data_IF_371395799319
#
_entry.id   IF_371395799319
#
_cell.length_a   1.000
_cell.length_b   1.000
_cell.length_c   1.000
_cell.angle_alpha   90.00
_cell.angle_beta   90.00
_cell.angle_gamma   90.00
#
_symmetry.space_group_name_H-M   'P 1'
#
loop_
_entity.id
_entity.type
_entity.pdbx_description
1 polymer ?
#
# COMPACT_ATOMS: atom_id res chain seq x y z
N UNK A 1 -16.66 -23.00 3.06
CA UNK A 1 -15.55 -24.28 3.12
C UNK A 1 -14.53 -22.90 2.38
N UNK A 2 -14.05 -21.93 2.71
CA UNK A 2 -12.84 -21.04 1.90
C UNK A 2 -12.09 -19.85 3.51
N UNK A 3 -12.32 -20.72 4.58
CA UNK A 3 -11.84 -20.20 5.34
C UNK A 3 -10.45 -21.21 6.29
N UNK A 4 -10.23 -22.08 5.61
CA UNK A 4 -9.02 -23.54 5.71
C UNK A 4 -7.94 -23.39 5.06
N UNK A 5 -7.96 -22.73 4.08
CA UNK A 5 -6.97 -22.99 3.22
C UNK A 5 -5.61 -21.93 3.73
N UNK A 6 -5.90 -20.58 4.25
CA UNK A 6 -5.17 -19.54 5.06
C UNK A 6 -4.56 -20.19 5.97
N UNK A 7 -4.69 -21.27 6.73
CA UNK A 7 -3.88 -22.28 7.53
C UNK A 7 -2.95 -23.48 6.88
N UNK A 8 -2.54 -23.45 5.51
CA UNK A 8 -1.69 -24.05 4.93
C UNK A 8 0.02 -23.45 5.28
N UNK A 9 -0.29 -22.50 5.65
CA UNK A 9 1.11 -21.49 6.11
C UNK A 9 0.87 -21.27 7.76
N UNK A 10 2.62 -21.04 7.88
CA UNK A 10 2.58 -20.70 9.89
C UNK A 10 3.27 -19.59 9.46
N UNK A 11 2.66 -18.27 10.31
CA UNK A 11 3.40 -16.89 9.87
C UNK A 11 4.71 -17.19 10.45
N UNK A 12 5.98 -16.63 10.00
CA UNK A 12 7.10 -16.75 10.33
C UNK A 12 7.30 -15.20 10.93
N UNK A 13 7.34 -14.25 10.33
CA UNK A 13 7.85 -13.03 10.83
C UNK A 13 7.59 -11.54 9.96
N UNK A 14 6.79 -10.85 10.18
CA UNK A 14 6.84 -9.45 9.32
C UNK A 14 8.19 -9.11 9.02
N UNK A 15 8.30 -8.83 8.01
CA UNK A 15 9.47 -8.38 7.00
C UNK A 15 9.60 -6.27 7.39
N UNK A 16 8.53 -6.30 6.78
CA UNK A 16 8.42 -4.29 6.48
C UNK A 16 7.27 -3.98 6.71
N UNK A 17 7.30 -2.68 7.04
CA UNK A 17 5.71 -2.32 6.27
C UNK A 17 5.89 -0.82 5.61
N UNK A 18 5.34 -0.79 5.01
CA UNK A 18 5.49 0.27 3.67
C UNK A 18 3.91 1.61 3.62
N UNK A 19 3.94 2.16 3.07
CA UNK A 19 2.89 3.14 3.06
C UNK A 19 2.70 3.72 1.41
N UNK A 20 1.50 3.72 0.89
CA UNK A 20 1.73 4.67 -0.06
C UNK A 20 1.61 6.25 -0.29
N UNK A 21 2.51 6.42 -1.42
CA UNK A 21 1.93 7.44 -2.01
C UNK A 21 1.37 7.95 -2.86
N UNK A 22 -0.07 8.85 -3.13
CA UNK A 22 -0.81 9.63 -4.02
C UNK A 22 -0.19 10.29 -5.22
N UNK A 23 -0.39 10.17 -6.25
CA UNK A 23 0.48 10.57 -7.27
C UNK A 23 -0.13 11.19 -8.39
N UNK A 24 -0.21 12.16 -9.10
CA UNK A 24 -1.23 12.49 -10.08
C UNK A 24 0.17 12.87 -10.83
N UNK A 25 0.35 12.57 -12.90
CA UNK A 25 0.22 12.77 -14.22
C UNK A 25 0.88 14.80 -13.93
N UNK A 26 2.18 15.04 -14.00
CA UNK A 26 1.95 16.72 -14.16
C UNK A 26 1.39 17.75 -14.52
N UNK A 27 0.55 16.95 -16.23
CA UNK A 27 -0.77 17.74 -16.96
C UNK A 27 -1.61 18.01 -15.93
N UNK A 28 -2.27 17.55 -14.94
CA UNK A 28 -3.35 17.16 -14.27
C UNK A 28 -2.90 18.77 -13.15
N UNK A 29 -4.36 19.86 -13.42
CA UNK A 29 -4.44 21.03 -12.80
C UNK A 29 -4.43 21.17 -10.99
N UNK A 30 -3.71 19.97 -10.44
CA UNK A 30 -3.45 20.44 -9.00
C UNK A 30 -2.07 19.69 -9.07
N UNK A 31 -1.24 19.46 -7.38
CA UNK A 31 -0.52 19.68 -6.69
C UNK A 31 -0.36 19.22 -5.25
N UNK A 32 -1.79 19.25 -5.17
CA UNK A 32 -2.28 18.44 -3.21
C UNK A 32 -3.27 17.75 -3.39
N UNK A 33 -3.65 16.82 -3.15
CA UNK A 33 -4.84 15.98 -2.69
C UNK A 33 -6.04 16.64 -2.64
N UNK A 34 -6.17 17.93 -1.76
CA UNK A 34 -7.43 18.56 -1.74
C UNK A 34 -7.71 19.32 -3.25
N UNK A 35 -6.56 19.71 -4.15
CA UNK A 35 -7.09 20.26 -5.49
C UNK A 35 -7.59 18.86 -6.51
N UNK A 36 -6.66 17.76 -6.31
CA UNK A 36 -7.62 15.97 -6.80
C UNK A 36 -8.97 16.12 -6.33
N UNK A 37 -9.31 16.60 -5.24
CA UNK A 37 -11.03 16.43 -5.23
C UNK A 37 -11.82 17.60 -5.21
N UNK A 38 -11.62 18.86 -5.51
CA UNK A 38 -11.91 19.79 -6.13
C UNK A 38 -11.82 19.35 -7.52
N UNK A 39 -10.72 19.07 -8.19
CA UNK A 39 -10.94 18.50 -9.33
C UNK A 39 -11.95 17.77 -9.96
N UNK A 40 -11.94 16.50 -9.20
CA UNK A 40 -12.47 14.97 -9.36
C UNK A 40 -14.13 15.51 -9.63
N UNK A 41 -14.76 16.38 -7.96
CA UNK A 41 -15.88 16.81 -7.78
C UNK A 41 -16.54 17.63 -8.61
N UNK A 42 -15.52 18.37 -9.68
CA UNK A 42 -16.57 19.48 -10.61
C UNK A 42 -16.32 18.40 -12.05
N UNK A 43 -15.57 17.42 -12.24
CA UNK A 43 -15.36 16.53 -12.96
C UNK A 43 -15.76 14.68 -13.01
N UNK A 44 -16.46 14.72 -12.50
CA UNK A 44 -16.74 13.66 -12.34
C UNK A 44 -16.82 12.67 -13.68
N UNK A 45 -15.83 11.85 -13.23
CA UNK A 45 -15.37 10.01 -14.49
C UNK A 45 -14.44 10.69 -15.22
N UNK A 46 -13.34 11.89 -14.94
CA UNK A 46 -13.09 12.64 -16.02
C UNK A 46 -11.43 11.85 -15.65
N UNK A 47 -11.13 10.89 -14.68
CA UNK A 47 -10.22 10.55 -14.04
C UNK A 47 -9.78 9.30 -13.78
N UNK A 48 -8.91 8.45 -14.53
CA UNK A 48 -8.66 7.40 -14.57
C UNK A 48 -7.06 6.84 -13.08
N UNK A 49 -7.60 5.94 -12.84
CA UNK A 49 -6.84 5.41 -11.41
C UNK A 49 -5.88 4.14 -11.81
N UNK A 50 -4.50 4.00 -11.71
CA UNK A 50 -3.94 3.02 -11.54
C UNK A 50 -4.17 2.04 -10.79
N UNK A 51 -5.31 1.09 -10.66
CA UNK A 51 -5.57 0.57 -9.55
C UNK A 51 -4.93 -1.16 -9.92
N UNK A 52 -5.58 -1.99 -8.93
CA UNK A 52 -5.48 -3.03 -9.40
C UNK A 52 -7.25 -4.13 -9.59
N UNK A 53 -6.80 -5.26 -9.79
CA UNK A 53 -8.10 -6.51 -10.05
C UNK A 53 -9.16 -6.21 -8.75
N UNK A 54 -10.12 -6.01 -8.86
CA UNK A 54 -11.27 -6.33 -7.92
C UNK A 54 -10.90 -7.18 -6.52
N UNK A 55 -10.61 -6.49 -5.40
CA UNK A 55 -10.11 -7.13 -4.04
C UNK A 55 -8.52 -7.28 -3.66
N UNK A 56 -7.71 -6.34 -4.64
CA UNK A 56 -6.39 -5.87 -4.35
C UNK A 56 -6.01 -4.80 -3.51
N UNK A 57 -5.54 -4.74 -2.57
CA UNK A 57 -4.76 -3.40 -2.02
C UNK A 57 -5.00 -1.89 -2.72
N UNK A 58 -4.37 -1.81 -3.92
CA UNK A 58 -5.34 -0.94 -4.80
C UNK A 58 -6.30 -0.39 -4.55
N UNK A 59 -7.04 -1.41 -4.93
CA UNK A 59 -8.20 -1.37 -5.44
C UNK A 59 -9.53 -0.74 -4.07
N UNK A 60 -8.99 -1.68 -2.67
CA UNK A 60 -9.72 -0.92 -1.38
C UNK A 60 -9.13 0.39 -1.25
N UNK A 61 -7.76 0.51 -1.43
CA UNK A 61 -7.64 2.35 -1.26
C UNK A 61 -8.40 3.20 -2.21
N UNK A 62 -8.39 2.70 -3.67
CA UNK A 62 -8.73 3.79 -4.11
C UNK A 62 -10.61 3.92 -3.85
N UNK A 63 -11.00 2.54 -2.99
CA UNK A 63 -12.59 2.79 -2.42
C UNK A 63 -12.82 3.30 -1.40
N UNK A 64 -11.83 3.57 -0.52
CA UNK A 64 -11.73 4.00 0.67
C UNK A 64 -11.34 5.87 0.28
N UNK A 65 -10.79 6.14 -0.64
CA UNK A 65 -10.47 7.16 -1.02
C UNK A 65 -11.80 7.74 -1.26
N UNK A 66 -12.32 7.25 -2.46
CA UNK A 66 -14.24 7.39 -2.79
C UNK A 66 -14.96 7.19 -1.46
N UNK A 67 -15.31 6.81 -0.14
CA UNK A 67 -15.84 6.69 0.56
C UNK A 67 -15.48 7.71 1.42
N UNK A 68 -14.30 8.44 1.92
CA UNK A 68 -13.91 9.42 2.43
C UNK A 68 -13.85 10.62 1.89
N UNK A 69 -13.83 10.92 0.52
CA UNK A 69 -13.66 11.99 -0.09
C UNK A 69 -15.22 12.48 -0.84
N UNK A 70 -16.45 11.28 -1.45
CA UNK A 70 -17.38 11.77 -2.04
C UNK A 70 -17.09 11.62 -3.65
N UNK A 71 -15.72 11.43 -4.14
CA UNK A 71 -15.39 11.55 -5.80
C UNK A 71 -15.28 10.18 -6.45
N UNK A 72 -15.43 10.20 -7.66
CA UNK A 72 -15.46 8.90 -7.99
C UNK A 72 -14.09 9.19 -9.25
N UNK A 73 -13.43 7.68 -9.43
CA UNK A 73 -12.10 7.73 -10.44
C UNK A 73 -12.42 6.47 -10.94
N UNK A 74 -12.21 6.60 -12.18
CA UNK A 74 -11.97 4.95 -13.36
C UNK A 74 -11.27 4.24 -12.57
N UNK A 75 -11.11 3.08 -12.16
CA UNK A 75 -10.40 1.76 -11.52
C UNK A 75 -10.18 1.30 -13.17
N UNK A 76 -8.52 1.67 -13.47
CA UNK A 76 -7.71 0.93 -14.50
C UNK A 76 -6.82 -0.23 -14.25
N UNK A 77 -7.35 -1.44 -14.08
CA UNK A 77 -6.87 -2.73 -13.54
C UNK A 77 -5.16 -2.98 -13.80
N UNK A 78 -4.19 -2.56 -13.08
CA UNK A 78 -2.46 -3.45 -13.61
C UNK A 78 -1.92 -4.68 -12.24
N UNK A 79 -1.49 -5.00 -13.04
CA UNK A 79 -1.15 -5.91 -11.79
C UNK A 79 0.60 -5.39 -11.18
N UNK A 80 0.22 -4.51 -10.47
CA UNK A 80 1.20 -4.12 -9.54
C UNK A 80 1.71 -2.83 -10.24
N UNK A 81 2.28 -1.84 -9.42
CA UNK A 81 2.86 -0.35 -9.72
C UNK A 81 3.76 -0.64 -10.46
N UNK A 82 4.67 -1.22 -10.98
CA UNK A 82 5.95 -1.27 -12.25
C UNK A 82 5.32 -1.94 -13.66
N UNK A 83 4.18 -2.31 -13.48
CA UNK A 83 3.01 -2.48 -14.82
C UNK A 83 2.29 -1.31 -15.30
N UNK A 84 2.08 -0.26 -14.18
CA UNK A 84 1.48 0.85 -14.27
C UNK A 84 2.52 1.93 -14.64
N UNK A 85 3.33 1.84 -14.54
CA UNK A 85 4.81 2.98 -14.64
C UNK A 85 4.47 3.61 -15.88
N UNK A 86 4.44 2.86 -16.59
CA UNK A 86 4.77 3.50 -18.43
C UNK A 86 3.21 4.18 -19.08
N UNK A 87 1.99 3.88 -18.77
CA UNK A 87 1.02 4.07 -18.58
C UNK A 87 0.90 5.92 -17.78
N UNK A 88 1.13 5.78 -17.20
CA UNK A 88 1.22 6.94 -15.67
C UNK A 88 2.70 8.30 -16.12
N UNK A 89 3.56 7.79 -16.38
CA UNK A 89 4.53 8.59 -16.70
C UNK A 89 3.99 9.01 -18.18
N UNK A 90 3.25 8.65 -19.13
CA UNK A 90 3.14 8.76 -20.25
C UNK A 90 1.35 9.61 -20.10
N UNK A 91 1.20 9.71 -18.74
CA UNK A 91 -0.52 10.19 -18.97
C UNK A 91 -1.71 9.54 -19.17
N UNK A 92 -1.37 8.30 -19.38
CA UNK A 92 -2.36 7.21 -20.15
C UNK A 92 -3.87 7.47 -19.19
N UNK A 93 -2.70 7.46 -17.81
CA UNK A 93 -3.41 6.95 -16.87
C UNK A 93 -3.02 7.81 -15.13
N UNK A 94 -3.68 8.88 -15.69
CA UNK A 94 -3.86 10.39 -14.00
C UNK A 94 -3.27 9.86 -12.88
N UNK A 95 -4.27 9.21 -12.11
CA UNK A 95 -3.66 8.97 -10.71
C UNK A 95 -3.56 7.67 -10.59
N UNK A 96 -2.19 7.60 -9.53
CA UNK A 96 -2.07 6.02 -8.91
C UNK A 96 -1.74 6.29 -7.69
N UNK A 97 -1.49 4.97 -6.98
CA UNK A 97 -0.91 5.32 -5.82
C UNK A 97 0.86 4.01 -5.93
N UNK A 98 1.37 4.23 -5.15
CA UNK A 98 2.66 3.49 -5.13
C UNK A 98 3.49 3.69 -3.54
N UNK A 99 4.57 2.16 -3.37
CA UNK A 99 4.88 1.90 -2.22
C UNK A 99 6.26 1.80 -2.41
N UNK A 100 7.16 2.02 -3.25
CA UNK A 100 7.99 2.11 -3.49
C UNK A 100 8.80 1.67 -5.08
N UNK A 101 9.68 2.97 -4.66
CA UNK A 101 10.43 3.00 -6.30
C UNK A 101 10.18 3.93 -7.25
N UNK A 102 9.62 5.22 -6.86
CA UNK A 102 8.53 5.95 -7.32
C UNK A 102 9.36 7.70 -7.00
N UNK A 103 10.44 7.67 -5.74
CA UNK A 103 10.95 8.84 -5.67
C UNK A 103 11.22 9.33 -7.28
N UNK A 104 11.90 8.69 -7.52
CA UNK A 104 13.33 9.09 -8.98
C UNK A 104 12.36 9.86 -9.89
N UNK A 105 10.78 9.35 -9.85
CA UNK A 105 9.98 9.76 -10.92
C UNK A 105 9.05 11.15 -10.10
N UNK A 106 9.03 11.29 -9.02
CA UNK A 106 8.91 12.43 -8.03
C UNK A 106 9.65 13.65 -8.02
N UNK A 107 10.73 13.28 -7.93
CA UNK A 107 11.99 14.19 -7.99
C UNK A 107 12.14 15.02 -9.46
N UNK A 108 12.11 13.84 -10.34
CA UNK A 108 12.27 14.50 -11.99
C UNK A 108 11.30 15.45 -12.29
N UNK A 109 9.69 15.71 -11.48
CA UNK A 109 8.62 15.89 -11.81
C UNK A 109 7.41 15.38 -12.49
N UNK A 110 8.04 13.87 -13.33
CA UNK A 110 7.29 13.22 -14.48
C UNK A 110 5.98 12.89 -13.23
N UNK A 111 6.20 12.51 -11.70
CA UNK A 111 4.95 12.15 -11.15
C UNK A 111 5.04 13.50 -10.37
N UNK A 112 3.55 13.88 -9.94
CA UNK A 112 3.36 14.93 -8.57
C UNK A 112 2.84 13.54 -7.29
N UNK A 113 3.78 13.91 -6.19
CA UNK A 113 2.89 13.62 -5.14
C UNK A 113 1.98 14.33 -3.85
N UNK A 114 0.85 13.93 -4.15
CA UNK A 114 -0.07 14.40 -3.91
C UNK A 114 -0.35 14.53 -1.76
N UNK A 115 -0.70 12.99 -1.42
CA UNK A 115 -0.40 12.69 0.05
C UNK A 115 0.38 11.54 0.07
N UNK A 116 0.66 11.19 1.20
CA UNK A 116 0.64 9.97 1.44
C UNK A 116 -0.28 9.03 2.80
N UNK A 117 -0.21 7.89 3.11
CA UNK A 117 -0.89 6.88 3.90
C UNK A 117 -0.97 6.70 5.00
N UNK A 118 0.83 6.89 5.13
CA UNK A 118 1.15 6.46 6.73
C UNK A 118 0.35 7.07 7.51
N UNK A 119 0.47 6.88 9.10
CA UNK A 119 0.34 7.76 10.35
C UNK A 119 1.14 9.31 10.28
N UNK A 120 2.32 9.16 9.88
CA UNK A 120 3.38 10.40 9.52
C UNK A 120 3.89 10.45 8.09
N UNK A 121 4.12 11.73 7.64
CA UNK A 121 4.99 11.79 6.75
C UNK A 121 5.82 10.55 6.17
N UNK A 122 6.33 10.33 4.82
CA UNK A 122 7.53 9.31 4.76
C UNK A 122 8.82 9.92 4.81
N UNK A 123 9.97 9.44 5.31
CA UNK A 123 10.74 10.33 5.59
C UNK A 123 11.69 10.47 3.85
N UNK A 124 11.17 9.42 2.96
CA UNK A 124 11.32 9.87 1.79
C UNK A 124 10.36 11.05 0.54
N UNK A 125 9.21 11.83 1.40
CA UNK A 125 8.90 12.70 1.15
C UNK A 125 8.23 13.71 2.48
N UNK A 126 9.41 14.38 2.93
CA UNK A 126 9.14 14.79 4.11
C UNK A 126 8.04 16.17 4.03
N UNK A 127 7.79 16.29 2.48
CA UNK A 127 7.36 17.75 2.36
C UNK A 127 5.66 17.22 1.64
N UNK A 128 5.36 16.11 1.90
CA UNK A 128 4.23 16.07 1.26
C UNK A 128 3.18 15.19 2.13
N UNK A 129 2.52 16.03 2.34
CA UNK A 129 1.27 15.85 3.56
C UNK A 129 0.64 14.30 3.71
N UNK A 130 0.54 13.86 4.89
CA UNK A 130 -0.35 12.70 5.15
C UNK A 130 -1.98 12.56 4.02
N UNK A 131 -3.07 12.12 4.21
CA UNK A 131 -4.67 12.00 3.99
C UNK A 131 -4.96 12.47 5.24
N UNK A 132 -4.46 12.14 6.32
CA UNK A 132 -4.92 12.62 7.63
C UNK A 132 -4.85 14.46 7.76
N UNK A 133 -3.54 14.23 8.04
CA UNK A 133 -3.20 15.94 7.22
C UNK A 133 -3.45 16.65 6.21
N UNK A 134 -4.46 16.27 5.59
CA UNK A 134 -5.03 16.89 4.56
C UNK A 134 -6.74 16.82 4.54
N UNK A 135 -6.99 16.68 5.73
CA UNK A 135 -8.01 16.63 6.53
C UNK A 135 -9.38 15.10 6.07
N UNK A 136 -8.64 14.02 5.88
CA UNK A 136 -9.44 13.12 5.41
C UNK A 136 -8.79 12.31 7.08
N UNK A 137 -9.62 12.52 8.27
CA UNK A 137 -9.24 11.77 9.52
C UNK A 137 -9.39 9.96 9.41
N UNK A 138 -8.51 9.11 10.18
CA UNK A 138 -8.84 8.27 9.93
C UNK A 138 -8.43 7.37 8.92
N UNK A 139 -7.67 7.84 8.06
CA UNK A 139 -7.50 7.57 6.27
C UNK A 139 -5.62 7.24 6.51
N UNK A 140 -5.70 6.40 7.68
CA UNK A 140 -4.19 5.89 8.10
C UNK A 140 -4.56 4.44 6.87
N UNK A 141 -3.65 4.00 6.32
CA UNK A 141 -3.63 2.74 5.19
C UNK A 141 -1.92 2.02 5.59
N UNK A 142 -1.68 1.13 6.14
CA UNK A 142 -0.67 0.27 5.95
C UNK A 142 -0.51 -1.05 4.90
N UNK A 143 0.55 -1.25 4.61
CA UNK A 143 0.35 -2.46 4.33
C UNK A 143 1.83 -2.98 4.65
N UNK A 144 1.73 -4.21 4.66
CA UNK A 144 3.35 -5.51 5.06
C UNK A 144 3.57 -6.21 4.13
N UNK A 145 4.57 -6.74 4.08
CA UNK A 145 5.35 -8.11 3.36
C UNK A 145 6.07 -8.73 4.56
N UNK A 146 5.53 -10.25 4.94
CA UNK A 146 5.93 -10.99 5.87
C UNK A 146 6.45 -12.17 5.31
N UNK A 147 6.96 -12.97 6.04
CA UNK A 147 7.29 -14.50 5.46
C UNK A 147 6.84 -15.13 6.13
N UNK A 148 6.50 -15.97 5.57
CA UNK A 148 5.39 -17.73 6.10
C UNK A 148 6.09 -18.75 5.44
N UNK A 149 5.67 -19.81 6.56
CA UNK A 149 6.48 -20.97 6.35
C UNK A 149 5.07 -22.37 6.10
N UNK A 150 5.87 -23.71 5.59
CA UNK A 150 5.17 -24.65 4.81
C UNK A 150 4.49 -24.74 6.61
N UNK A 151 2.70 -24.95 6.48
CA UNK A 151 2.82 -25.92 7.87
C UNK A 151 3.30 -27.23 7.63
N UNK A 152 3.38 -27.83 9.43
CA UNK A 152 4.16 -28.68 10.08
C UNK A 152 5.86 -28.22 10.09
N UNK A 153 6.67 -27.24 9.67
CA UNK A 153 7.43 -26.67 10.10
C UNK A 153 8.50 -26.79 11.77
N UNK A 154 9.29 -27.46 12.14
CA UNK A 154 9.24 -27.98 13.30
C UNK A 154 9.54 -26.73 14.17
N UNK A 155 9.14 -26.51 15.45
CA UNK A 155 9.31 -25.05 16.35
C UNK A 155 10.55 -24.65 15.77
N UNK A 156 11.47 -25.25 16.58
CA UNK A 156 12.72 -25.36 16.47
C UNK A 156 13.14 -24.76 15.19
N UNK A 157 13.19 -24.94 13.93
CA UNK A 157 13.27 -24.33 12.77
C UNK A 157 12.77 -23.03 12.50
N UNK A 158 11.29 -22.98 13.07
CA UNK A 158 11.20 -21.91 12.99
C UNK A 158 11.73 -20.45 14.15
N UNK A 159 12.01 -20.89 15.24
CA UNK A 159 12.96 -20.26 16.03
C UNK A 159 14.14 -20.02 15.59
N UNK A 160 15.00 -20.80 14.36
CA UNK A 160 16.37 -20.22 13.90
C UNK A 160 16.19 -19.38 13.46
N UNK A 161 14.91 -19.81 12.12
CA UNK A 161 14.61 -19.11 11.05
C UNK A 161 14.06 -17.45 11.52
N UNK A 162 13.13 -17.39 12.33
CA UNK A 162 13.58 -16.22 12.63
C UNK A 162 14.00 -15.49 13.70
N UNK A 163 14.76 -15.76 14.69
CA UNK A 163 16.19 -15.56 15.00
C UNK A 163 17.48 -14.87 14.15
N UNK A 164 17.62 -15.15 13.03
CA UNK A 164 18.30 -15.52 11.62
C UNK A 164 17.55 -14.07 10.74
N UNK A 165 16.73 -13.89 10.70
CA UNK A 165 15.64 -12.84 9.87
C UNK A 165 15.83 -11.97 10.60
N UNK A 166 15.61 -11.72 12.12
CA UNK A 166 15.63 -10.60 12.82
C UNK A 166 16.96 -10.16 13.22
N UNK A 167 17.94 -10.75 12.91
CA UNK A 167 19.70 -10.51 12.60
C UNK A 167 19.24 -9.60 11.72
N UNK A 168 19.39 -10.63 10.67
CA UNK A 168 19.28 -9.84 9.11
C UNK A 168 18.42 -8.58 9.17
N UNK A 169 17.68 -8.17 9.20
CA UNK A 169 17.06 -6.51 9.69
C UNK A 169 17.66 -5.71 9.96
N UNK A 170 18.52 -6.23 10.92
CA UNK A 170 19.26 -4.77 11.76
C UNK A 170 20.52 -4.54 10.92
N UNK A 171 21.08 -5.68 10.05
CA UNK A 171 21.73 -5.35 8.97
C UNK A 171 22.16 -3.89 8.67
N UNK A 172 22.67 -3.11 8.36
CA UNK A 172 23.06 -1.73 7.81
C UNK A 172 22.67 -1.50 6.30
N UNK A 173 23.32 -2.53 5.68
CA UNK A 173 23.05 -2.49 4.06
C UNK A 173 21.64 -3.06 3.85
N UNK A 174 20.93 -4.07 4.41
CA UNK A 174 19.48 -4.12 4.10
C UNK A 174 18.14 -3.01 4.49
N UNK A 175 18.46 -2.09 6.04
CA UNK A 175 18.12 -0.43 6.58
C UNK A 175 18.29 0.19 5.33
N UNK A 176 19.59 0.58 4.85
CA UNK A 176 19.87 1.39 3.30
C UNK A 176 19.04 1.05 2.40
N UNK A 177 18.87 -0.15 2.10
CA UNK A 177 18.42 -0.94 0.73
C UNK A 177 16.53 -0.99 0.96
N UNK A 178 16.33 -1.01 1.89
CA UNK A 178 15.01 -0.77 2.18
C UNK A 178 14.41 1.05 2.56
N UNK A 179 15.07 1.34 2.95
CA UNK A 179 14.90 2.63 3.43
C UNK A 179 15.02 3.82 1.79
N UNK A 180 15.76 3.12 0.67
CA UNK A 180 16.19 3.37 -0.69
C UNK A 180 14.51 3.23 -1.44
N UNK A 181 13.89 2.29 -0.91
CA UNK A 181 12.58 1.78 -1.26
C UNK A 181 11.17 2.07 -0.81
N UNK A 182 11.66 3.15 0.48
CA UNK A 182 10.35 3.85 1.36
C UNK A 182 9.86 2.98 2.20
N UNK A 183 10.55 1.58 2.52
CA UNK A 183 10.33 0.33 3.34
C UNK A 183 11.12 0.63 4.98
N UNK A 184 9.75 0.31 5.66
CA UNK A 184 10.07 0.19 6.80
C UNK A 184 10.72 -1.19 7.70
N UNK A 185 11.66 -1.28 8.37
CA UNK A 185 11.56 -2.42 8.91
C UNK A 185 10.89 -2.92 10.31
N UNK A 186 10.61 -4.01 10.46
CA UNK A 186 9.63 -4.45 10.90
C UNK A 186 10.47 -5.36 12.05
N UNK A 187 10.15 -6.79 11.49
CA UNK A 187 10.68 -8.04 12.65
C UNK A 187 10.02 -7.93 13.57
N UNK A 188 10.45 -8.70 14.73
CA UNK A 188 9.51 -9.66 15.70
C UNK A 188 9.32 -11.04 15.86
N UNK A 189 8.11 -11.07 16.78
CA UNK A 189 8.05 -12.69 16.73
C UNK A 189 6.75 -13.22 15.80
N UNK A 190 6.75 -14.71 15.68
CA UNK A 190 6.15 -15.50 15.20
C UNK A 190 4.62 -15.03 15.59
N UNK A 191 4.49 -14.72 17.10
CA UNK A 191 3.29 -14.60 17.24
C UNK A 191 2.17 -13.32 16.88
N UNK A 192 3.32 -12.27 16.58
CA UNK A 192 3.40 -10.59 17.27
C UNK A 192 2.81 -10.92 15.31
N UNK A 193 3.25 -11.38 14.59
CA UNK A 193 2.90 -11.55 13.31
C UNK A 193 1.61 -12.36 13.09
N UNK A 194 1.30 -13.30 13.93
CA UNK A 194 -0.25 -14.54 13.61
C UNK A 194 -0.90 -13.31 14.07
N UNK A 195 -0.66 -11.91 14.85
CA UNK A 195 -1.73 -10.98 15.77
C UNK A 195 -2.20 -10.09 14.64
N UNK A 196 -0.71 -10.08 13.54
CA UNK A 196 -1.31 -8.68 12.78
C UNK A 196 -2.13 -9.04 11.63
N UNK A 197 -1.62 -10.16 10.81
CA UNK A 197 -2.66 -11.14 10.14
C UNK A 197 -4.09 -11.37 10.48
N UNK A 198 -4.77 -11.95 11.69
CA UNK A 198 -5.85 -11.85 12.05
C UNK A 198 -6.35 -11.02 12.30
N UNK A 199 -5.54 -9.46 12.57
CA UNK A 199 -6.40 -8.07 13.07
C UNK A 199 -7.16 -7.78 11.30
N UNK A 200 -5.55 -7.84 10.38
CA UNK A 200 -5.75 -7.35 9.17
C UNK A 200 -7.38 -7.78 9.00
N UNK A 201 -6.97 -8.91 8.91
CA UNK A 201 -8.17 -10.02 8.07
C UNK A 201 -9.69 -9.42 8.66
N UNK A 202 -9.90 -9.84 9.95
CA UNK A 202 -11.02 -8.70 11.00
C UNK A 202 -11.21 -7.61 10.19
N UNK A 203 -10.45 -6.48 10.15
CA UNK A 203 -10.68 -5.25 9.72
C UNK A 203 -10.79 -5.10 8.21
N UNK A 204 -10.70 -5.87 7.12
CA UNK A 204 -10.61 -5.82 5.99
C UNK A 204 -12.11 -6.87 5.69
N UNK A 205 -12.24 -7.95 6.44
CA UNK A 205 -13.72 -8.54 6.41
C UNK A 205 -14.96 -7.83 5.86
N UNK A 206 -15.45 -6.57 6.37
CA UNK A 206 -16.49 -6.18 6.05
C UNK A 206 -16.42 -4.96 4.90
N UNK A 207 -15.62 -4.79 4.57
CA UNK A 207 -14.92 -3.90 3.14
C UNK A 207 -14.86 -5.43 2.16
N UNK A 208 -14.49 -6.35 2.24
CA UNK A 208 -14.49 -7.24 1.14
C UNK A 208 -15.99 -7.86 0.92
N UNK A 209 -17.45 -7.77 1.93
CA UNK A 209 -18.34 -8.04 2.19
C UNK A 209 -19.49 -7.25 1.50
N UNK A 210 -18.81 -6.16 1.80
CA UNK A 210 -19.75 -4.74 0.70
C UNK A 210 -19.31 -4.74 -0.59
N UNK A 211 -18.18 -4.89 -0.78
CA UNK A 211 -17.54 -4.85 -2.12
C UNK A 211 -18.41 -6.12 -3.26
N UNK A 212 -19.18 -6.87 -2.69
CA UNK A 212 -19.67 -8.56 -3.14
C UNK A 212 -17.99 -9.11 -3.61
N UNK A 213 -17.06 -9.30 -3.15
CA UNK A 213 -16.25 -9.76 -3.59
C UNK A 213 -15.48 -11.19 -3.59
N UNK A 214 -15.97 -12.20 -4.60
CA UNK A 214 -15.98 -13.28 -4.53
C UNK A 214 -14.48 -14.07 -5.47
N UNK A 215 -13.93 -14.18 -4.81
CA UNK A 215 -13.22 -15.20 -4.91
C UNK A 215 -12.86 -16.15 -4.57
N UNK A 216 -12.49 -17.15 -6.15
CA UNK A 216 -12.67 -18.60 -6.66
C UNK A 216 -11.85 -19.13 -5.94
#
# INVERSE_FOLDING_TARGET
AATDSVLAVLPLMQMIEYYFVVTAHPSMPFRDFQGLVTFAKANPGKLNFAGTEPGGVRHFLLERIHAATGIRMTNVPYRGDTASLADRLAGIVEIGISAGGFKPHIDSGKLVALATTGPARMQEFPTVPTLEESGYKGFTLTSWFGLVAPAGTPPDIMSKLNAALNTGLKSPEVIRLLAQQGFLPVGGSTEAFAQKIRADLAANAPVVQKLGLKFD
#
